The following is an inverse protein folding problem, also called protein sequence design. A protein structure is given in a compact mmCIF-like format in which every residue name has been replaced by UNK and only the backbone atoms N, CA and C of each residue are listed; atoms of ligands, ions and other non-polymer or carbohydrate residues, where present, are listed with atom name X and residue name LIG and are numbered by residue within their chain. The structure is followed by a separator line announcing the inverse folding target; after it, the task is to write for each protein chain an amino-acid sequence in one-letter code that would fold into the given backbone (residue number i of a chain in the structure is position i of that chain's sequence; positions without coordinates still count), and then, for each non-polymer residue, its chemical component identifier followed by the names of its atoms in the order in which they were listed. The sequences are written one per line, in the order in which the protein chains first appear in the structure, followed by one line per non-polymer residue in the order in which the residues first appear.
data_IF_126436854429
#
_entry.id   IF_126436854429
#
_cell.length_a   1.000
_cell.length_b   1.000
_cell.length_c   1.000
_cell.angle_alpha   90.00
_cell.angle_beta   90.00
_cell.angle_gamma   90.00
#
_symmetry.space_group_name_H-M   'P 1'
#
loop_
_entity.id
_entity.type
_entity.pdbx_description
1 polymer ?
#
# COMPACT_ATOMS: atom_id res chain seq x y z
N UNK A 1 -24.27 71.64 34.19
CA UNK A 1 -23.20 70.66 34.97
C UNK A 1 -23.37 69.63 35.26
N UNK A 2 -24.39 68.78 35.92
CA UNK A 2 -24.16 67.70 36.12
C UNK A 2 -24.38 66.61 34.96
N UNK A 3 -25.63 67.46 33.92
CA UNK A 3 -26.74 66.29 32.60
C UNK A 3 -24.94 66.22 31.68
N UNK A 4 -24.46 67.49 31.51
CA UNK A 4 -23.15 67.07 30.57
C UNK A 4 -22.09 66.10 30.86
N UNK A 5 -21.67 66.09 32.66
CA UNK A 5 -20.67 65.42 32.81
C UNK A 5 -21.11 63.97 32.91
N UNK A 6 -22.48 63.69 32.87
CA UNK A 6 -22.98 62.48 33.43
C UNK A 6 -23.10 62.00 30.56
N UNK A 7 -23.93 62.93 30.85
CA UNK A 7 -23.97 62.35 28.93
C UNK A 7 -22.44 61.98 28.50
N UNK A 8 -21.36 62.72 28.96
CA UNK A 8 -19.31 62.55 29.14
C UNK A 8 -18.98 60.95 29.43
N UNK A 9 -19.86 60.64 30.52
CA UNK A 9 -19.28 59.51 30.81
C UNK A 9 -20.11 58.46 30.37
N UNK A 10 -20.90 58.69 29.86
CA UNK A 10 -22.12 57.48 28.64
C UNK A 10 -21.10 57.02 27.25
N UNK A 11 -20.68 58.52 27.05
CA UNK A 11 -20.34 58.11 26.02
C UNK A 11 -18.67 57.61 26.01
N UNK A 12 -17.98 57.97 27.51
CA UNK A 12 -16.76 57.41 27.42
C UNK A 12 -16.43 55.75 27.48
N UNK A 13 -18.04 55.25 28.19
CA UNK A 13 -18.37 53.96 28.66
C UNK A 13 -18.53 53.05 27.33
N UNK A 14 -19.51 53.84 26.29
CA UNK A 14 -19.74 53.09 25.38
C UNK A 14 -18.30 52.80 24.20
N UNK A 15 -17.62 53.88 24.43
CA UNK A 15 -16.37 54.06 23.10
C UNK A 15 -15.60 52.86 23.99
N UNK A 16 -15.61 52.68 24.98
CA UNK A 16 -14.50 51.81 25.97
C UNK A 16 -15.21 50.09 25.53
N UNK A 17 -16.33 50.04 25.96
CA UNK A 17 -17.06 48.78 25.42
C UNK A 17 -16.70 48.70 23.86
N UNK A 18 -16.76 49.40 23.20
CA UNK A 18 -16.79 48.63 21.75
C UNK A 18 -15.29 48.30 21.58
N UNK A 19 -14.43 49.13 21.76
CA UNK A 19 -13.70 48.54 21.61
C UNK A 19 -12.85 47.64 22.12
N UNK A 20 -13.17 47.34 23.21
CA UNK A 20 -13.01 46.17 24.39
C UNK A 20 -14.16 44.94 23.34
N UNK A 21 -15.15 44.76 22.64
CA UNK A 21 -15.46 44.23 21.88
C UNK A 21 -14.80 44.03 20.63
N UNK A 22 -14.50 45.12 19.95
CA UNK A 22 -13.65 44.87 18.67
C UNK A 22 -12.36 44.05 19.11
N UNK A 23 -11.90 44.42 20.23
CA UNK A 23 -10.61 43.57 20.30
C UNK A 23 -10.55 42.25 20.94
N UNK A 24 -11.96 42.16 21.52
CA UNK A 24 -12.58 40.55 21.52
C UNK A 24 -12.61 39.55 20.07
N UNK A 25 -13.30 40.63 19.30
CA UNK A 25 -13.83 39.89 18.10
C UNK A 25 -12.20 39.39 17.44
N UNK A 26 -11.56 40.26 16.91
CA UNK A 26 -9.98 40.55 16.24
C UNK A 26 -9.63 39.47 16.84
N UNK A 27 -9.34 38.82 18.19
CA UNK A 27 -8.36 37.87 19.00
C UNK A 27 -8.87 36.69 18.77
N UNK A 28 -10.89 36.63 18.25
CA UNK A 28 -11.17 35.35 18.34
C UNK A 28 -11.11 34.82 16.63
N UNK A 29 -11.01 36.03 15.99
CA UNK A 29 -11.32 35.78 14.61
C UNK A 29 -9.36 35.06 13.72
N UNK A 30 -8.13 35.78 14.99
CA UNK A 30 -7.31 35.48 15.16
C UNK A 30 -7.02 34.13 15.08
N UNK A 31 -7.85 33.56 16.39
CA UNK A 31 -7.89 32.26 16.84
C UNK A 31 -8.01 31.18 15.83
N UNK A 32 -9.41 31.53 15.83
CA UNK A 32 -10.43 31.04 14.58
C UNK A 32 -9.85 30.49 13.10
N UNK A 33 -8.70 31.42 12.52
CA UNK A 33 -7.95 32.15 11.50
C UNK A 33 -6.80 30.39 11.81
N UNK A 34 -6.28 30.66 12.99
CA UNK A 34 -5.41 29.45 13.63
C UNK A 34 -5.79 28.21 13.61
N UNK A 35 -6.58 27.57 14.15
CA UNK A 35 -7.56 26.82 14.15
C UNK A 35 -7.78 26.29 12.40
N UNK A 36 -8.34 27.01 11.68
CA UNK A 36 -8.46 26.83 10.20
C UNK A 36 -6.97 26.28 9.51
N UNK A 37 -6.39 26.88 9.39
CA UNK A 37 -4.83 26.63 8.65
C UNK A 37 -4.14 25.31 9.65
N UNK A 38 -4.44 25.25 10.97
CA UNK A 38 -4.07 23.82 10.99
C UNK A 38 -4.75 22.70 10.70
N UNK A 39 -5.97 23.00 10.66
CA UNK A 39 -7.21 21.62 10.14
C UNK A 39 -7.03 21.49 9.28
N UNK A 40 -6.61 22.49 8.02
CA UNK A 40 -6.21 22.70 6.41
C UNK A 40 -4.30 21.62 6.35
N UNK A 41 -3.73 21.88 7.48
CA UNK A 41 -2.74 20.71 7.30
C UNK A 41 -2.61 19.46 8.19
N UNK A 42 -3.45 18.85 8.74
CA UNK A 42 -3.99 17.96 9.17
C UNK A 42 -4.26 17.02 7.70
N UNK A 43 -5.53 17.63 7.08
CA UNK A 43 -6.00 17.17 6.06
C UNK A 43 -4.85 16.78 5.07
N UNK A 44 -4.18 17.21 4.56
CA UNK A 44 -2.66 17.02 3.91
C UNK A 44 -2.03 16.42 3.81
N UNK A 45 -1.94 16.27 5.54
CA UNK A 45 -1.02 15.09 6.17
C UNK A 45 -2.07 13.75 5.92
N UNK A 46 -3.10 14.16 6.08
CA UNK A 46 -3.74 12.67 6.13
C UNK A 46 -4.15 11.99 4.91
N UNK A 47 -4.15 13.23 4.13
CA UNK A 47 -4.40 12.39 2.36
C UNK A 47 -3.13 11.88 1.81
N UNK A 48 -2.20 12.66 2.35
CA UNK A 48 -0.91 12.22 1.67
C UNK A 48 -0.35 11.03 2.80
N UNK A 49 -0.55 10.70 3.63
CA UNK A 49 -0.66 9.40 4.65
C UNK A 49 -1.18 8.25 3.67
N UNK A 50 -2.73 8.37 3.47
CA UNK A 50 -3.62 7.77 2.74
C UNK A 50 -2.70 7.22 1.32
N UNK A 51 -2.03 7.99 0.70
CA UNK A 51 -1.82 7.54 -0.94
C UNK A 51 -0.71 6.61 -0.18
N UNK A 52 0.10 7.41 0.43
CA UNK A 52 1.50 6.07 1.07
C UNK A 52 1.22 4.63 1.39
N UNK A 53 0.11 4.78 2.06
CA UNK A 53 -0.60 3.79 3.19
C UNK A 53 -0.72 2.60 1.72
N UNK A 54 -1.90 3.41 0.55
CA UNK A 54 -2.04 2.47 -0.24
C UNK A 54 -1.12 1.93 -1.48
N UNK A 55 -0.17 3.04 -2.03
CA UNK A 55 1.05 2.42 -2.73
C UNK A 55 1.63 1.38 -1.81
N UNK A 56 2.18 1.59 -0.66
CA UNK A 56 2.95 0.34 0.19
C UNK A 56 2.35 -0.79 0.47
N UNK A 57 0.64 -1.09 0.18
CA UNK A 57 0.19 -1.68 0.31
C UNK A 57 -0.26 -2.57 -1.22
N UNK A 58 -0.30 -1.85 -2.11
CA UNK A 58 0.19 -2.05 -3.24
C UNK A 58 1.38 -2.94 -4.15
N UNK A 59 2.58 -2.38 -3.52
CA UNK A 59 3.98 -2.89 -3.28
C UNK A 59 3.94 -4.23 -2.53
N UNK A 60 3.78 -4.15 -1.72
CA UNK A 60 4.01 -5.58 -0.63
C UNK A 60 3.10 -6.84 -1.27
N UNK A 61 2.09 -6.29 -1.77
CA UNK A 61 0.70 -7.63 -2.33
C UNK A 61 2.11 -8.07 -4.01
N UNK A 62 2.31 -7.09 -4.58
CA UNK A 62 3.36 -7.54 -5.53
C UNK A 62 5.24 -8.38 -5.35
N UNK A 63 5.01 -7.87 -4.31
CA UNK A 63 6.14 -8.64 -3.42
C UNK A 63 6.08 -10.07 -2.90
N UNK A 64 5.23 -10.09 -2.07
CA UNK A 64 4.64 -11.59 -1.96
C UNK A 64 4.23 -12.36 -2.88
N UNK A 65 3.15 -11.78 -3.84
CA UNK A 65 3.05 -12.36 -5.29
C UNK A 65 4.34 -13.20 -5.72
N UNK A 66 5.96 -12.39 -6.02
CA UNK A 66 6.76 -12.96 -6.08
C UNK A 66 7.42 -13.22 -5.60
N UNK A 67 7.45 -13.77 -4.29
CA UNK A 67 8.14 -14.24 -3.05
C UNK A 67 7.75 -16.09 -3.30
N UNK A 68 6.12 -15.77 -3.00
CA UNK A 68 5.43 -17.08 -3.51
C UNK A 68 6.15 -17.50 -5.11
N UNK A 69 6.01 -16.97 -6.20
CA UNK A 69 6.78 -17.46 -7.26
C UNK A 69 7.99 -18.04 -7.18
N UNK A 70 8.91 -17.38 -6.56
CA UNK A 70 10.49 -17.63 -6.06
C UNK A 70 10.50 -18.98 -5.01
N UNK A 71 9.89 -18.69 -4.18
CA UNK A 71 9.71 -19.89 -3.53
C UNK A 71 8.87 -20.98 -3.85
N UNK A 72 8.22 -20.97 -4.45
CA UNK A 72 7.55 -22.13 -5.37
C UNK A 72 8.79 -22.58 -5.96
N UNK A 73 9.71 -22.22 -7.26
CA UNK A 73 10.57 -22.43 -8.06
C UNK A 73 11.90 -22.79 -7.04
N UNK A 74 12.12 -22.62 -5.86
CA UNK A 74 13.22 -22.95 -5.08
C UNK A 74 12.93 -23.82 -4.28
N UNK A 75 11.83 -24.52 -3.50
CA UNK A 75 11.78 -25.04 -2.87
C UNK A 75 11.60 -26.63 -3.34
N UNK A 76 12.40 -27.67 -2.76
CA UNK A 76 12.32 -29.25 -2.97
C UNK A 76 10.95 -29.62 -2.75
N UNK A 77 10.16 -28.93 -1.84
CA UNK A 77 8.61 -29.23 -1.58
C UNK A 77 7.44 -29.02 -2.20
N UNK A 78 7.91 -27.61 -2.99
CA UNK A 78 6.61 -26.76 -3.13
C UNK A 78 5.87 -27.28 -4.36
N UNK A 79 4.66 -27.57 -3.92
CA UNK A 79 3.53 -28.10 -4.33
C UNK A 79 3.51 -27.72 -6.26
N UNK A 80 4.53 -27.61 -6.73
CA UNK A 80 4.62 -27.55 -8.56
C UNK A 80 4.14 -28.80 -8.90
N UNK A 81 2.73 -29.13 -9.15
CA UNK A 81 2.18 -30.20 -9.72
C UNK A 81 1.71 -31.75 -9.17
N UNK A 82 1.92 -31.53 -7.36
CA UNK A 82 1.09 -32.66 -7.11
C UNK A 82 -0.63 -32.99 -7.53
N UNK A 83 -1.00 -33.26 -8.32
CA UNK A 83 -1.87 -33.67 -9.01
C UNK A 83 -1.70 -35.12 -8.39
N UNK A 84 -1.78 -35.14 -6.72
CA UNK A 84 -1.59 -37.05 -6.27
C UNK A 84 -1.72 -37.25 -4.94
N UNK A 85 -2.65 -38.00 -4.36
CA UNK A 85 -2.97 -37.45 -3.19
C UNK A 85 -1.73 -38.14 -2.50
N UNK A 86 -1.43 -37.41 -1.42
CA UNK A 86 0.11 -37.57 -0.16
C UNK A 86 -0.65 -39.03 0.13
N UNK A 87 0.66 -39.83 -0.84
CA UNK A 87 1.01 -41.55 -0.44
C UNK A 87 1.60 -41.35 0.97
N UNK A 88 0.66 -41.65 1.85
CA UNK A 88 0.94 -42.08 3.42
C UNK A 88 2.70 -42.42 3.54
N UNK A 89 3.70 -41.13 4.29
CA UNK A 89 4.58 -41.83 4.95
C UNK A 89 6.11 -41.56 3.61
N UNK A 90 5.54 -40.97 2.67
CA UNK A 90 6.97 -40.33 1.73
C UNK A 90 6.87 -39.07 0.98
N UNK A 91 7.62 -38.51 1.85
CA UNK A 91 8.27 -36.69 1.25
C UNK A 91 8.99 -37.49 0.46
N UNK A 92 8.52 -38.15 -0.67
CA UNK A 92 9.40 -37.58 -2.41
C UNK A 92 9.01 -36.54 -2.21
N UNK A 93 10.36 -35.75 -2.48
CA UNK A 93 10.16 -34.36 -2.77
C UNK A 93 9.66 -34.20 -4.31
N UNK A 94 8.41 -33.53 -4.43
CA UNK A 94 8.36 -33.46 -6.02
C UNK A 94 9.04 -32.70 -7.11
N UNK A 95 10.05 -33.04 -7.70
CA UNK A 95 10.59 -33.00 -8.72
C UNK A 95 10.11 -33.04 -10.26
N UNK A 96 8.87 -32.43 -9.80
CA UNK A 96 7.59 -32.35 -11.27
C UNK A 96 7.83 -30.85 -11.65
N UNK A 97 7.16 -31.03 -13.11
CA UNK A 97 7.10 -29.40 -13.67
C UNK A 97 5.23 -29.41 -13.50
N UNK A 98 5.17 -28.49 -13.21
CA UNK A 98 3.52 -27.51 -13.25
C UNK A 98 3.39 -26.24 -13.55
N UNK A 99 2.44 -26.14 -14.18
CA UNK A 99 2.17 -24.96 -14.83
C UNK A 99 2.21 -23.96 -13.91
N UNK A 100 2.78 -22.74 -14.15
CA UNK A 100 3.01 -21.76 -13.72
C UNK A 100 1.94 -20.70 -13.54
N UNK A 101 1.02 -21.00 -14.14
CA UNK A 101 0.29 -19.74 -15.12
C UNK A 101 -0.62 -19.31 -13.89
N UNK A 102 -1.21 -19.83 -12.67
CA UNK A 102 -1.94 -19.39 -11.64
C UNK A 102 -1.25 -18.40 -10.81
N UNK A 103 0.06 -18.75 -10.59
CA UNK A 103 1.13 -17.83 -9.77
C UNK A 103 1.74 -16.69 -10.55
N UNK A 104 2.01 -16.26 -11.87
CA UNK A 104 2.30 -15.85 -12.63
C UNK A 104 0.78 -14.30 -12.84
N UNK A 105 -0.47 -15.23 -12.76
CA UNK A 105 -1.68 -14.50 -13.22
C UNK A 105 -1.81 -13.88 -11.76
N UNK A 106 -1.62 -14.18 -10.72
CA UNK A 106 -1.60 -13.64 -9.10
C UNK A 106 -0.39 -12.51 -9.14
N UNK A 107 1.18 -12.19 -10.22
CA UNK A 107 2.07 -11.22 -10.22
C UNK A 107 1.00 -10.46 -11.34
N UNK A 108 0.82 -10.97 -12.30
CA UNK A 108 0.00 -9.69 -13.32
C UNK A 108 -1.21 -8.97 -12.67
N UNK A 109 -1.60 -9.85 -11.85
CA UNK A 109 -3.20 -8.88 -11.01
C UNK A 109 -2.48 -8.00 -9.66
N UNK A 110 -1.34 -8.37 -9.08
CA UNK A 110 -0.74 -7.75 -8.45
C UNK A 110 -0.31 -6.37 -8.83
N UNK A 111 0.08 -6.45 -9.74
CA UNK A 111 1.16 -5.28 -11.00
C UNK A 111 0.09 -4.38 -11.72
N UNK A 112 -1.30 -4.75 -11.96
CA UNK A 112 -2.20 -4.34 -12.71
C UNK A 112 -2.86 -3.13 -11.86
N UNK A 113 -2.87 -3.75 -10.43
CA UNK A 113 -3.92 -3.25 -9.21
C UNK A 113 -3.25 -1.20 -9.19
N UNK A 114 -1.69 -1.19 -9.50
CA UNK A 114 -0.85 0.06 -9.64
C UNK A 114 -1.29 1.05 -10.59
N UNK A 115 -0.58 0.27 -11.32
CA UNK A 115 -0.55 0.94 -12.84
C UNK A 115 1.39 1.14 -12.74
N UNK A 116 2.04 1.04 -11.96
CA UNK A 116 3.78 1.57 -11.54
C UNK A 116 4.24 0.72 -12.12
N UNK A 117 3.79 -0.91 -12.53
CA UNK A 117 4.96 -1.79 -12.72
C UNK A 117 4.49 -2.42 -13.81
N UNK A 118 4.69 -1.33 -14.66
CA UNK A 118 4.90 -1.99 -16.02
C UNK A 118 6.66 -2.93 -16.69
N UNK A 119 7.12 -2.56 -15.88
CA UNK A 119 8.50 -3.55 -16.21
C UNK A 119 7.97 -4.83 -15.80
N UNK A 120 7.05 -5.14 -14.64
CA UNK A 120 6.76 -6.70 -14.30
C UNK A 120 5.83 -7.06 -15.04
N UNK A 121 4.84 -6.30 -15.61
CA UNK A 121 3.83 -6.64 -16.97
C UNK A 121 4.59 -7.06 -18.24
N UNK A 122 5.58 -6.33 -18.39
CA UNK A 122 6.48 -6.62 -19.70
C UNK A 122 7.34 -8.40 -19.62
N UNK A 123 7.65 -8.42 -18.14
CA UNK A 123 7.72 -9.30 -17.69
C UNK A 123 7.68 -10.91 -18.14
N UNK A 124 6.33 -10.71 -17.09
CA UNK A 124 5.21 -11.59 -17.27
C UNK A 124 4.93 -12.28 -18.85
N UNK A 125 4.80 -11.07 -19.68
CA UNK A 125 3.96 -10.91 -20.80
C UNK A 125 5.49 -11.56 -22.07
N UNK A 126 6.61 -11.64 -21.67
CA UNK A 126 7.35 -12.30 -22.37
C UNK A 126 7.54 -13.63 -21.63
N UNK A 127 7.12 -13.89 -21.21
CA UNK A 127 7.42 -15.84 -20.60
C UNK A 127 6.32 -16.42 -21.78
N UNK A 128 7.36 -17.67 -22.11
CA UNK A 128 7.08 -18.85 -23.17
C UNK A 128 5.38 -19.32 -22.70
N UNK A 129 4.67 -19.46 -23.82
CA UNK A 129 3.61 -20.17 -23.35
C UNK A 129 3.64 -22.06 -22.22
N UNK A 130 4.76 -22.07 -23.13
CA UNK A 130 5.36 -23.76 -22.51
C UNK A 130 5.83 -23.42 -21.11
N UNK A 131 6.23 -22.07 -20.58
CA UNK A 131 6.36 -22.26 -19.08
C UNK A 131 5.22 -22.21 -18.48
N UNK A 132 4.20 -21.66 -18.71
CA UNK A 132 3.15 -21.76 -18.18
C UNK A 132 2.14 -22.27 -18.15
N UNK A 133 2.15 -23.44 -19.27
CA UNK A 133 1.09 -24.83 -19.25
C UNK A 133 2.01 -25.91 -18.78
N UNK A 134 3.29 -25.61 -19.29
CA UNK A 134 3.98 -27.03 -18.76
C UNK A 134 5.10 -27.21 -17.62
N UNK A 135 5.28 -26.08 -17.29
CA UNK A 135 5.69 -25.51 -16.30
C UNK A 135 7.36 -25.97 -16.05
N UNK A 136 7.99 -25.41 -15.61
CA UNK A 136 9.67 -25.30 -15.54
C UNK A 136 10.45 -26.51 -14.17
N UNK A 137 11.18 -27.62 -14.88
CA UNK A 137 12.06 -28.05 -13.86
C UNK A 137 12.57 -27.61 -12.88
N UNK A 138 12.21 -27.55 -11.72
CA UNK A 138 13.02 -26.79 -10.50
C UNK A 138 14.54 -27.24 -10.51
N UNK A 139 14.88 -26.35 -10.14
CA UNK A 139 16.72 -26.40 -9.48
C UNK A 139 16.87 -28.15 -9.09
N UNK A 140 16.03 -28.55 -7.43
CA UNK A 140 16.78 -29.74 -7.02
C UNK A 140 16.04 -30.95 -8.19
N UNK A 141 14.73 -30.52 -8.91
CA UNK A 141 14.08 -31.74 -9.69
C UNK A 141 15.45 -32.29 -11.01
N UNK A 142 16.02 -31.04 -11.67
CA UNK A 142 17.15 -30.87 -12.76
C UNK A 142 18.58 -31.52 -11.84
N UNK A 143 19.08 -31.76 -10.32
CA UNK A 143 20.08 -31.92 -9.49
C UNK A 143 19.55 -33.37 -9.56
N UNK A 144 18.14 -34.32 -9.25
CA UNK A 144 17.84 -35.11 -8.58
C UNK A 144 17.96 -36.23 -10.09
N UNK A 145 17.35 -35.66 -10.96
CA UNK A 145 17.51 -35.99 -12.16
C UNK A 145 18.78 -36.22 -13.10
N UNK A 146 19.73 -35.52 -12.94
CA UNK A 146 20.81 -35.77 -13.43
C UNK A 146 22.15 -36.57 -12.35
N UNK A 147 22.11 -36.20 -11.53
CA UNK A 147 22.64 -37.02 -10.50
C UNK A 147 22.56 -38.13 -10.75
N UNK A 148 21.44 -38.79 -10.89
CA UNK A 148 21.31 -40.53 -10.81
C UNK A 148 21.90 -41.33 -12.00
N UNK A 149 22.55 -40.59 -13.13
CA UNK A 149 23.32 -41.25 -14.36
C UNK A 149 24.57 -41.23 -14.08
N UNK A 150 24.84 -41.74 -12.98
CA UNK A 150 26.42 -41.25 -12.55
C UNK A 150 26.28 -42.96 -11.69
#
# INVERSE_FOLDING_TARGET
MLRLKQEEMEHQFDYRLREALTEQKQTLEGELHKWIKRMEAIEQVVDGRADIDRVAKETQALWLAVEALAFTLEMPFSKIGASGEPVRNELRPYFTTAPLRDLINDVEQAASRSGIHDFVLGITDSLPTEVLESGVWTRQGLISRFNKVV
#
